data_IF_853756210163
#
_entry.id   IF_853756210163
#
_cell.length_a   1.000
_cell.length_b   1.000
_cell.length_c   1.000
_cell.angle_alpha   90.00
_cell.angle_beta   90.00
_cell.angle_gamma   90.00
#
_symmetry.space_group_name_H-M   'P 1'
#
loop_
_entity.id
_entity.type
_entity.pdbx_description
1 polymer ?
#
# COMPACT_ATOMS: atom_id res chain seq x y z
N UNK A 1 6.50 7.56 -8.23
CA UNK A 1 6.68 9.04 -9.07
C UNK A 1 7.57 10.10 -8.82
N UNK A 2 7.98 10.58 -7.77
CA UNK A 2 8.91 11.24 -7.10
C UNK A 2 10.33 10.81 -7.54
N UNK A 3 10.81 9.74 -7.40
CA UNK A 3 11.96 8.71 -7.31
C UNK A 3 12.50 8.91 -8.76
N UNK A 4 11.53 8.53 -9.64
CA UNK A 4 11.52 8.58 -10.96
C UNK A 4 12.24 9.96 -11.31
N UNK A 5 11.48 10.99 -11.11
CA UNK A 5 11.76 12.57 -11.56
C UNK A 5 13.13 13.03 -10.63
N UNK A 6 13.51 12.20 -10.01
CA UNK A 6 14.89 12.43 -8.87
C UNK A 6 16.26 11.35 -9.67
N UNK A 7 15.96 10.77 -10.13
CA UNK A 7 16.81 9.28 -10.27
C UNK A 7 17.83 10.30 -10.99
N UNK A 8 18.33 10.91 -11.72
CA UNK A 8 19.60 11.57 -12.29
C UNK A 8 20.20 12.00 -11.20
N UNK A 9 19.75 12.24 -10.62
CA UNK A 9 20.65 13.29 -9.30
C UNK A 9 21.53 11.64 -8.76
N UNK A 10 23.45 11.72 -8.33
CA UNK A 10 24.02 11.18 -8.08
C UNK A 10 23.22 10.76 -6.31
N UNK A 11 23.46 9.25 -5.93
CA UNK A 11 23.29 9.10 -4.81
C UNK A 11 24.24 9.48 -3.73
N UNK A 12 25.32 10.37 -3.93
CA UNK A 12 26.48 10.95 -3.35
C UNK A 12 25.41 12.30 -2.96
N UNK A 13 24.84 12.75 -3.67
CA UNK A 13 24.05 14.35 -3.32
C UNK A 13 22.62 14.03 -2.83
N UNK A 14 22.36 13.38 -2.84
CA UNK A 14 20.61 12.86 -2.52
C UNK A 14 20.64 11.84 -2.44
N UNK A 15 20.13 11.41 -1.24
CA UNK A 15 19.58 10.03 -0.67
C UNK A 15 18.07 9.99 -0.41
N UNK A 16 17.72 9.07 -0.73
CA UNK A 16 15.96 9.27 -1.17
C UNK A 16 15.71 7.95 -0.01
N UNK A 17 15.01 8.29 1.01
CA UNK A 17 14.41 6.92 1.95
C UNK A 17 12.81 7.27 2.21
N UNK A 18 12.15 5.98 1.84
CA UNK A 18 10.78 6.31 1.59
C UNK A 18 10.35 5.51 2.61
N UNK A 19 9.05 5.91 3.66
CA UNK A 19 7.88 5.12 4.74
C UNK A 19 6.76 5.83 3.73
N UNK A 20 5.74 4.23 3.18
CA UNK A 20 4.76 4.42 2.39
C UNK A 20 3.78 3.40 3.36
N UNK A 21 2.16 3.83 3.20
CA UNK A 21 1.59 3.12 3.35
C UNK A 21 0.48 2.91 2.23
N UNK A 22 0.27 1.57 1.39
CA UNK A 22 -0.52 1.21 0.71
C UNK A 22 -0.38 2.20 -0.77
N UNK A 23 0.60 2.38 -1.64
CA UNK A 23 0.59 2.51 -2.46
C UNK A 23 0.33 2.74 -3.75
N UNK A 24 -1.15 3.77 -3.70
CA UNK A 24 -2.25 3.13 -4.70
C UNK A 24 -2.25 4.41 -6.09
N UNK A 25 -1.87 4.01 -7.13
CA UNK A 25 -1.94 4.87 -8.98
C UNK A 25 -3.02 5.21 -9.10
N UNK A 26 -4.27 4.94 -8.65
CA UNK A 26 -5.82 5.31 -8.79
C UNK A 26 -5.67 4.75 -10.41
N UNK A 27 -5.20 3.43 -10.71
CA UNK A 27 -5.96 2.88 -12.46
C UNK A 27 -6.26 1.61 -12.09
N UNK A 28 -7.20 1.36 -13.05
CA UNK A 28 -7.87 -0.15 -12.82
C UNK A 28 -6.42 -1.07 -13.68
N UNK A 29 -6.26 -2.48 -12.86
CA UNK A 29 -5.50 -3.56 -12.70
C UNK A 29 -5.35 -3.55 -14.58
N UNK A 30 -6.61 -4.09 -15.10
CA UNK A 30 -6.71 -4.25 -16.88
C UNK A 30 -6.14 -3.09 -17.23
N UNK A 31 -6.64 -2.08 -16.81
CA UNK A 31 -5.96 -1.17 -17.58
C UNK A 31 -3.72 -0.61 -17.67
N UNK A 32 -3.59 -1.23 -16.53
CA UNK A 32 -2.56 -1.09 -16.56
C UNK A 32 -1.49 -2.58 -17.08
N UNK A 33 -2.23 -3.29 -17.06
CA UNK A 33 -1.57 -4.67 -18.04
C UNK A 33 -1.88 -4.58 -18.88
N UNK A 34 -3.21 -3.75 -19.70
CA UNK A 34 -2.95 -3.13 -20.79
C UNK A 34 -1.80 -2.16 -21.68
N UNK A 35 -1.73 -1.23 -20.88
CA UNK A 35 -0.44 -0.51 -21.09
C UNK A 35 0.52 -0.76 -20.75
N UNK A 36 0.72 -1.94 -19.84
CA UNK A 36 2.29 -2.79 -20.28
C UNK A 36 2.41 -3.80 -21.05
N UNK A 37 1.42 -4.18 -21.60
CA UNK A 37 1.47 -5.30 -22.79
C UNK A 37 1.41 -4.77 -24.32
N UNK A 38 1.10 -3.57 -24.05
CA UNK A 38 1.38 -2.66 -25.45
C UNK A 38 2.81 -1.66 -25.04
N UNK A 39 3.22 -1.64 -24.38
CA UNK A 39 5.25 -0.99 -23.92
C UNK A 39 4.54 0.70 -24.32
N UNK A 40 3.01 0.96 -23.89
CA UNK A 40 3.50 2.49 -23.77
C UNK A 40 3.37 3.23 -22.23
N UNK A 41 3.43 2.83 -21.13
CA UNK A 41 3.59 2.91 -19.85
C UNK A 41 3.06 4.29 -19.59
N UNK A 42 1.59 4.28 -20.35
CA UNK A 42 0.99 5.61 -20.23
C UNK A 42 0.45 6.03 -18.66
N UNK A 43 -0.36 5.33 -17.93
CA UNK A 43 -0.79 4.99 -16.62
C UNK A 43 0.10 4.89 -15.59
N UNK A 44 0.30 5.56 -14.64
CA UNK A 44 1.22 6.49 -13.37
C UNK A 44 1.39 4.79 -12.78
N UNK A 45 0.59 3.84 -12.77
CA UNK A 45 0.99 2.51 -12.14
C UNK A 45 2.12 1.98 -13.20
N UNK A 46 1.57 1.85 -14.50
CA UNK A 46 3.17 1.15 -15.18
C UNK A 46 4.23 2.25 -15.57
N UNK A 47 4.13 3.73 -15.53
CA UNK A 47 5.08 4.42 -15.60
C UNK A 47 6.23 4.25 -14.16
N UNK A 48 5.44 3.64 -12.97
CA UNK A 48 6.42 3.46 -11.84
C UNK A 48 6.70 2.02 -11.59
N UNK A 49 6.36 0.92 -12.66
CA UNK A 49 6.35 -0.28 -12.33
C UNK A 49 7.65 -0.86 -12.26
N UNK A 50 8.87 -0.20 -12.31
CA UNK A 50 10.09 -0.59 -12.39
C UNK A 50 10.76 0.94 -11.96
N UNK A 51 11.05 0.62 -11.04
CA UNK A 51 12.79 1.75 -10.53
C UNK A 51 13.97 1.26 -10.10
N UNK A 52 14.09 0.43 -10.63
CA UNK A 52 15.75 -0.19 -10.68
C UNK A 52 16.86 0.55 -11.02
N UNK A 53 16.57 1.90 -11.54
CA UNK A 53 17.41 2.90 -12.17
C UNK A 53 16.95 4.30 -11.31
N UNK A 54 16.25 4.06 -10.02
CA UNK A 54 16.37 5.11 -8.86
C UNK A 54 17.67 4.81 -8.58
N UNK A 55 18.91 4.92 -8.60
CA UNK A 55 19.68 4.43 -7.45
C UNK A 55 20.15 5.34 -6.16
N UNK A 56 19.24 6.14 -6.09
CA UNK A 56 19.35 7.19 -4.94
C UNK A 56 18.60 6.57 -3.68
N UNK A 57 17.52 5.96 -4.41
CA UNK A 57 16.63 5.19 -3.17
C UNK A 57 17.71 4.56 -2.19
N UNK A 58 18.06 4.38 -0.74
CA UNK A 58 18.56 3.81 0.04
C UNK A 58 17.58 2.96 0.86
N UNK A 59 16.57 3.40 1.55
CA UNK A 59 15.81 2.82 2.34
C UNK A 59 14.69 2.90 1.76
N UNK A 60 13.35 1.90 2.24
CA UNK A 60 11.89 1.63 1.85
C UNK A 60 10.95 0.60 3.41
N UNK A 61 10.44 1.40 3.31
CA UNK A 61 9.10 0.72 4.30
C UNK A 61 7.95 1.02 3.32
N UNK A 62 7.34 0.06 2.94
CA UNK A 62 6.04 -0.16 2.48
C UNK A 62 4.80 -1.04 3.12
N UNK A 63 4.28 -1.00 3.66
CA UNK A 63 2.93 -1.09 4.53
C UNK A 63 1.98 -1.19 3.19
N UNK A 64 1.07 -2.54 3.20
CA UNK A 64 0.52 -2.96 2.30
C UNK A 64 -0.89 -3.64 3.40
N UNK A 65 -2.24 -2.49 3.02
CA UNK A 65 -3.37 -3.32 4.18
C UNK A 65 -4.08 -4.53 3.22
N UNK A 66 -4.15 -5.50 3.82
CA UNK A 66 -4.88 -7.04 3.73
C UNK A 66 -6.49 -6.82 2.94
N UNK A 67 -7.05 -5.91 3.27
CA UNK A 67 -8.38 -5.99 3.20
C UNK A 67 -8.45 -5.07 1.69
N UNK A 68 -9.48 -5.62 0.77
CA UNK A 68 -9.22 -4.70 -0.36
C UNK A 68 -10.61 -3.65 0.12
N UNK A 69 -10.48 -2.52 -0.67
CA UNK A 69 -11.48 -1.67 -0.84
C UNK A 69 -12.41 -1.82 -2.32
N UNK A 70 -13.95 -1.71 -2.00
CA UNK A 70 -14.48 -2.27 -3.67
C UNK A 70 -13.69 -1.66 -4.95
N UNK A 71 -13.87 -2.76 -5.98
CA UNK A 71 -13.21 -2.83 -7.28
C UNK A 71 -13.37 -1.54 -8.21
N UNK A 72 -14.75 -1.06 -7.80
CA UNK A 72 -14.58 0.59 -8.54
C UNK A 72 -13.87 1.67 -8.25
N UNK A 73 -13.25 1.58 -6.98
CA UNK A 73 -12.58 2.66 -6.38
C UNK A 73 -11.07 3.26 -7.00
N UNK A 74 -10.34 1.75 -8.35
CA UNK A 74 -9.36 2.19 -8.66
C UNK A 74 -8.24 1.90 -7.51
N UNK A 75 -8.06 1.53 -6.47
CA UNK A 75 -7.21 1.44 -4.95
C UNK A 75 -6.63 0.03 -5.17
N UNK A 76 -6.15 -0.71 -6.46
CA UNK A 76 -5.05 -1.30 -6.43
C UNK A 76 -3.77 -1.31 -5.86
N UNK A 77 -3.06 -1.95 -4.88
CA UNK A 77 -2.09 -0.96 -4.48
C UNK A 77 -0.85 -1.67 -5.66
N UNK A 78 0.22 -0.92 -5.28
CA UNK A 78 1.56 -1.21 -6.79
C UNK A 78 2.58 -1.29 -6.11
N UNK A 79 3.34 -2.82 -6.48
CA UNK A 79 4.36 -3.19 -5.46
C UNK A 79 5.53 -2.98 -7.09
N UNK A 80 6.58 -2.03 -6.95
CA UNK A 80 7.34 -1.89 -8.58
C UNK A 80 8.79 -2.43 -7.99
N UNK A 81 9.28 -2.71 -8.75
CA UNK A 81 10.50 -3.28 -8.96
C UNK A 81 11.53 -2.08 -8.17
N UNK A 82 12.33 -2.43 -7.26
CA UNK A 82 13.29 -1.62 -6.31
C UNK A 82 14.94 -1.86 -7.05
N UNK A 83 15.72 -0.72 -6.67
CA UNK A 83 17.19 -0.73 -6.83
C UNK A 83 17.48 -2.30 -5.98
N UNK A 84 18.95 -2.52 -6.69
CA UNK A 84 20.00 -4.01 -5.50
C UNK A 84 20.09 -3.33 -4.33
N UNK A 85 20.47 -2.13 -4.34
CA UNK A 85 21.16 -1.05 -3.81
C UNK A 85 20.36 -0.68 -2.31
N UNK A 86 18.86 -0.76 -2.59
CA UNK A 86 17.77 -0.54 -1.96
C UNK A 86 17.37 -1.43 -0.88
N UNK A 87 17.54 -1.13 0.49
CA UNK A 87 16.95 -1.61 1.86
C UNK A 87 15.41 -1.46 1.60
N UNK A 88 15.28 -2.34 1.30
CA UNK A 88 13.37 -2.28 1.08
C UNK A 88 12.92 -3.60 2.64
N UNK A 89 12.05 -2.82 2.70
CA UNK A 89 11.38 -3.60 3.91
C UNK A 89 9.51 -3.48 3.51
N UNK A 90 9.44 -4.56 2.80
CA UNK A 90 7.83 -4.63 2.48
C UNK A 90 6.88 -5.06 3.20
N UNK A 91 5.95 -5.02 3.60
CA UNK A 91 5.15 -5.84 4.82
C UNK A 91 3.68 -5.83 4.69
N UNK A 92 2.84 -6.61 5.39
CA UNK A 92 1.40 -6.38 5.23
C UNK A 92 0.75 -5.78 6.55
N UNK A 93 -0.18 -5.01 6.81
CA UNK A 93 -0.64 -4.70 7.82
C UNK A 93 -2.32 -4.60 8.16
N UNK A 94 -2.69 -4.84 8.89
CA UNK A 94 -4.09 -5.36 9.15
C UNK A 94 -4.88 -4.02 8.63
N UNK A 95 -6.17 -4.17 7.93
CA UNK A 95 -7.52 -3.17 7.89
C UNK A 95 -7.51 -3.35 6.54
N UNK A 96 -7.47 -1.95 6.12
CA UNK A 96 -8.03 -1.26 4.66
C UNK A 96 -7.67 0.02 4.33
N UNK A 97 -7.77 0.50 3.42
CA UNK A 97 -6.39 2.14 2.98
C UNK A 97 -7.27 2.70 4.08
N UNK A 98 -8.69 2.94 4.21
CA UNK A 98 -9.74 3.70 5.09
C UNK A 98 -8.92 3.50 6.49
N UNK A 99 -8.91 2.52 6.98
CA UNK A 99 -8.93 2.12 8.46
C UNK A 99 -7.70 2.51 9.25
N UNK A 100 -6.63 2.02 8.15
CA UNK A 100 -5.30 1.36 8.98
C UNK A 100 -4.52 3.55 8.66
N UNK A 101 -5.36 4.17 8.58
CA UNK A 101 -5.04 5.69 8.79
C UNK A 101 -6.09 6.61 9.42
N UNK A 102 -6.91 5.98 10.07
CA UNK A 102 -8.33 6.81 10.89
C UNK A 102 -7.73 7.39 12.12
N UNK A 103 -7.66 8.23 11.64
CA UNK A 103 -7.33 9.53 13.37
C UNK A 103 -8.41 10.38 13.20
N UNK A 104 -9.04 10.66 14.23
CA UNK A 104 -9.76 11.79 14.90
C UNK A 104 -9.18 13.14 15.93
N UNK A 105 -9.76 13.96 15.55
CA UNK A 105 -9.34 15.11 16.37
C UNK A 105 -10.11 15.43 17.28
N UNK A 106 -9.65 15.28 18.72
CA UNK A 106 -10.49 15.83 19.54
C UNK A 106 -10.07 17.08 20.93
N UNK A 107 -10.33 18.35 20.58
CA UNK A 107 -9.61 18.95 21.13
C UNK A 107 -8.45 19.27 20.27
N UNK A 108 -7.30 19.04 21.64
CA UNK A 108 -5.71 19.25 20.90
C UNK A 108 -5.71 17.96 20.99
N UNK A 109 -6.16 16.87 21.10
CA UNK A 109 -5.53 15.66 21.17
C UNK A 109 -5.83 14.58 19.87
N UNK A 110 -5.27 13.99 19.51
CA UNK A 110 -5.32 13.31 18.31
C UNK A 110 -4.84 11.45 18.98
N UNK A 111 -6.17 10.80 17.91
CA UNK A 111 -6.56 9.43 18.89
C UNK A 111 -6.73 8.59 17.60
N UNK A 112 -6.03 7.46 17.21
CA UNK A 112 -6.24 6.42 16.80
C UNK A 112 -7.57 6.02 16.76
N UNK A 113 -8.28 6.02 15.66
CA UNK A 113 -9.46 5.04 15.91
C UNK A 113 -9.88 3.82 16.02
N UNK A 114 -8.82 3.03 15.82
CA UNK A 114 -8.38 1.44 15.99
C UNK A 114 -6.98 0.89 16.27
N UNK A 115 -6.77 0.01 16.21
CA UNK A 115 -5.77 -0.47 16.26
C UNK A 115 -4.64 -0.57 15.34
N UNK A 116 -5.06 -1.42 14.06
CA UNK A 116 -4.40 -0.96 12.93
C UNK A 116 -4.23 0.37 12.38
N UNK A 117 -4.48 1.07 12.32
CA UNK A 117 -4.25 2.41 12.22
C UNK A 117 -2.65 3.12 13.30
N UNK A 118 -3.02 2.57 14.56
CA UNK A 118 -1.44 2.54 15.32
C UNK A 118 -0.45 1.57 15.29
N UNK A 119 -0.50 0.30 14.54
CA UNK A 119 0.67 -0.20 14.21
C UNK A 119 1.03 0.53 13.09
N UNK A 120 0.26 0.81 12.23
CA UNK A 120 0.56 1.44 10.99
C UNK A 120 1.65 2.71 11.30
N UNK A 121 0.71 4.00 11.78
CA UNK A 121 1.85 4.55 12.51
C UNK A 121 2.84 4.56 13.00
N UNK A 122 3.27 3.65 14.29
CA UNK A 122 4.22 3.33 14.71
C UNK A 122 5.19 2.91 13.37
N UNK A 123 5.05 2.27 12.88
CA UNK A 123 5.77 1.39 11.80
C UNK A 123 6.27 2.74 10.95
N UNK A 124 5.44 3.25 10.35
CA UNK A 124 6.24 4.38 9.64
C UNK A 124 6.95 5.66 10.68
N UNK A 125 5.94 5.70 11.71
CA UNK A 125 7.20 6.86 12.46
C UNK A 125 8.46 6.73 13.01
N UNK A 126 8.62 5.01 13.36
CA UNK A 126 9.78 4.38 13.87
C UNK A 126 10.81 4.51 12.62
N UNK A 127 10.60 4.18 11.47
CA UNK A 127 11.01 3.85 10.15
C UNK A 127 11.70 5.32 9.41
N UNK A 128 11.31 6.04 9.84
CA UNK A 128 11.35 7.75 9.80
C UNK A 128 12.57 8.48 10.56
N UNK A 129 12.30 7.89 11.87
CA UNK A 129 13.09 8.10 13.15
C UNK A 129 14.62 7.53 12.80
N UNK A 130 14.34 6.04 12.51
CA UNK A 130 15.67 5.35 12.13
C UNK A 130 16.30 6.08 10.84
N UNK A 131 15.88 6.75 10.17
CA UNK A 131 16.06 7.26 9.00
C UNK A 131 16.86 9.10 9.34
N UNK A 132 17.18 9.38 10.02
CA UNK A 132 17.31 10.63 10.69
C UNK A 132 15.98 11.67 10.83
N UNK A 133 14.85 11.69 10.50
CA UNK A 133 13.58 11.85 10.92
C UNK A 133 13.79 12.88 12.13
N UNK A 134 13.95 13.90 12.62
CA UNK A 134 13.21 14.83 13.72
C UNK A 134 12.07 15.26 13.36
N UNK A 135 11.08 14.61 14.78
CA UNK A 135 9.89 14.62 14.95
C UNK A 135 9.40 15.44 16.46
N UNK A 136 9.09 16.35 16.13
CA UNK A 136 8.86 17.22 17.43
C UNK A 136 7.26 16.83 17.71
N UNK A 137 7.20 15.68 18.92
CA UNK A 137 5.77 15.19 19.02
C UNK A 137 5.15 16.06 20.30
N UNK A 138 5.84 16.48 20.66
CA UNK A 138 5.70 17.82 21.78
C UNK A 138 4.82 18.52 21.24
N UNK A 139 4.64 18.86 19.89
CA UNK A 139 3.38 20.08 18.95
C UNK A 139 1.91 19.19 18.85
N UNK A 140 1.92 18.17 19.19
CA UNK A 140 0.83 16.84 18.87
C UNK A 140 0.74 16.35 20.05
N UNK A 141 -0.82 16.45 20.41
CA UNK A 141 -1.18 15.92 21.85
C UNK A 141 -1.97 14.62 21.43
N UNK A 142 -1.03 13.78 21.11
CA UNK A 142 -1.22 12.21 20.79
C UNK A 142 -1.43 11.02 22.08
N UNK A 143 -2.79 10.99 21.70
CA UNK A 143 -2.91 9.69 22.92
C UNK A 143 -1.84 9.07 23.30
N UNK A 144 -1.85 8.28 24.44
CA UNK A 144 -0.61 7.16 25.45
C UNK A 144 -0.82 6.53 24.00
N UNK A 145 -1.20 5.52 23.71
CA UNK A 145 -0.99 4.70 22.57
C UNK A 145 -0.11 5.14 21.37
N UNK A 146 0.21 6.41 20.82
CA UNK A 146 0.69 6.81 19.62
C UNK A 146 1.69 7.48 20.47
N UNK A 147 2.14 7.62 21.84
CA UNK A 147 3.19 8.29 22.36
C UNK A 147 4.58 7.31 21.72
N UNK A 148 5.44 8.06 21.32
CA UNK A 148 6.87 7.01 21.60
C UNK A 148 8.24 8.00 22.29
N UNK A 149 9.21 7.37 22.31
CA UNK A 149 10.58 7.39 23.07
C UNK A 149 10.95 8.04 22.01
N UNK A 150 12.07 9.15 22.45
CA UNK A 150 13.15 9.83 21.60
C UNK A 150 14.28 9.28 21.59
N UNK A 151 14.37 7.90 22.71
CA UNK A 151 15.39 7.10 22.36
C UNK A 151 14.88 5.80 20.99
N UNK A 152 15.75 5.67 20.34
CA UNK A 152 15.81 4.36 19.38
C UNK A 152 15.21 3.04 19.93
N UNK A 153 13.72 2.45 19.20
CA UNK A 153 13.32 1.06 19.64
C UNK A 153 13.46 0.90 20.79
N UNK A 154 13.25 1.30 21.99
CA UNK A 154 13.27 1.25 23.60
C UNK A 154 11.93 -0.30 23.85
N UNK A 155 12.90 -1.39 25.00
CA UNK A 155 11.83 -2.42 24.98
C UNK A 155 10.19 -2.12 25.47
N UNK A 156 10.01 -0.19 25.87
CA UNK A 156 8.73 0.17 26.11
C UNK A 156 7.98 0.27 24.62
N UNK A 157 8.31 0.67 23.40
CA UNK A 157 7.54 0.75 22.29
C UNK A 157 7.68 -0.96 21.65
N UNK A 158 8.33 -1.40 21.27
CA UNK A 158 8.10 -2.49 21.42
C UNK A 158 7.37 -3.60 22.23
N UNK A 159 7.24 -3.86 23.23
CA UNK A 159 5.87 -4.25 24.26
C UNK A 159 4.86 -3.65 24.40
N UNK A 160 4.71 -2.32 23.68
CA UNK A 160 3.36 -1.75 22.75
C UNK A 160 3.01 -2.11 21.36
N UNK A 161 4.01 -2.36 21.02
CA UNK A 161 3.56 -2.56 19.43
C UNK A 161 3.17 -4.70 19.63
N UNK A 162 4.05 -5.46 20.57
CA UNK A 162 3.62 -6.58 20.71
C UNK A 162 1.89 -6.49 21.05
N UNK A 163 1.68 -5.78 22.40
CA UNK A 163 -0.10 -5.65 22.64
C UNK A 163 -0.57 -5.54 22.17
N UNK A 164 -0.49 -4.25 20.66
CA UNK A 164 -1.05 -4.08 19.28
C UNK A 164 -1.70 -5.62 18.81
N UNK A 165 -0.31 -6.17 18.51
CA UNK A 165 -0.42 -7.62 18.07
C UNK A 165 -1.27 -7.68 18.20
N UNK A 166 -1.49 -8.47 19.61
CA UNK A 166 -2.14 -9.52 20.45
C UNK A 166 -3.37 -8.69 21.01
N UNK A 167 -3.45 -7.77 19.96
CA UNK A 167 -5.13 -7.48 20.39
C UNK A 167 -5.68 -7.74 18.86
N UNK A 168 -5.42 -7.32 17.63
CA UNK A 168 -5.90 -7.41 16.52
C UNK A 168 -5.75 -8.99 15.98
N UNK A 169 -4.83 -9.36 16.74
CA UNK A 169 -4.58 -11.01 15.44
C UNK A 169 -5.87 -11.54 16.23
N UNK A 170 -6.83 -12.26 17.58
CA UNK A 170 -7.80 -12.57 17.58
C UNK A 170 -9.26 -12.15 17.21
N UNK A 171 -9.27 -11.08 17.46
CA UNK A 171 -10.22 -10.02 16.58
C UNK A 171 -10.19 -10.37 14.85
N UNK A 172 -9.03 -10.39 14.37
CA UNK A 172 -9.46 -10.66 12.69
C UNK A 172 -10.35 -11.38 11.71
N UNK A 173 -11.07 -11.00 11.77
CA UNK A 173 -12.58 -11.63 11.11
C UNK A 173 -12.49 -12.69 10.14
N UNK A 174 -11.32 -13.72 9.84
CA UNK A 174 -10.80 -14.08 8.98
C UNK A 174 -12.09 -14.83 7.87
N UNK A 175 -12.71 -14.56 7.34
CA UNK A 175 -13.71 -15.36 6.82
C UNK A 175 -12.96 -16.59 5.42
N UNK A 176 -12.32 -17.35 6.29
CA UNK A 176 -11.89 -17.64 5.44
C UNK A 176 -10.41 -17.62 4.45
N UNK A 177 -9.43 -18.00 4.05
CA UNK A 177 -8.41 -17.60 3.41
C UNK A 177 -8.73 -16.52 2.01
N UNK A 178 -8.37 -14.85 1.98
CA UNK A 178 -8.39 -14.06 1.35
C UNK A 178 -7.46 -13.50 0.90
N UNK A 179 -7.53 -13.16 -0.91
CA UNK A 179 -6.49 -12.77 -1.40
C UNK A 179 -6.95 -11.43 -1.92
N UNK A 180 -5.83 -10.40 -1.86
CA UNK A 180 -6.08 -9.12 -2.32
C UNK A 180 -4.92 -8.80 -3.71
N UNK A 181 -5.70 -8.67 -4.92
CA UNK A 181 -4.85 -8.21 -6.18
C UNK A 181 -4.08 -7.10 -6.06
N UNK A 182 -2.84 -7.24 -6.60
CA UNK A 182 -1.94 -5.64 -6.42
C UNK A 182 -2.40 -5.77 -8.08
N UNK A 183 -1.42 -4.78 -8.58
CA UNK A 183 -0.58 -4.31 -9.99
C UNK A 183 0.38 -4.86 -10.09
N UNK A 184 0.75 -5.56 -11.36
CA UNK A 184 1.92 -6.46 -11.87
C UNK A 184 1.94 -7.98 -11.33
N UNK A 185 0.62 -8.69 -11.16
CA UNK A 185 0.73 -9.65 -10.59
C UNK A 185 0.67 -10.49 -9.38
N UNK A 186 1.06 -9.71 -8.40
CA UNK A 186 1.13 -9.61 -7.08
C UNK A 186 -0.16 -9.69 -6.22
N UNK A 187 -0.02 -10.32 -5.19
CA UNK A 187 -1.29 -11.03 -4.01
C UNK A 187 -0.51 -10.96 -3.19
N UNK A 188 -2.08 -9.99 -2.18
CA UNK A 188 -1.67 -9.92 -0.58
C UNK A 188 -2.55 -11.60 -0.30
N UNK A 189 -2.04 -11.94 0.72
CA UNK A 189 -2.82 -13.03 1.07
C UNK A 189 -3.22 -13.06 2.78
N UNK A 190 -4.38 -13.67 3.08
CA UNK A 190 -4.53 -13.81 4.25
C UNK A 190 -5.10 -14.57 4.89
N UNK A 191 -4.53 -15.60 5.67
CA UNK A 191 -4.82 -17.04 5.93
C UNK A 191 -5.51 -16.95 7.30
N UNK A 192 -6.83 -18.09 7.11
CA UNK A 192 -7.47 -18.10 8.21
C UNK A 192 -6.83 -19.23 8.93
N UNK A 193 -6.94 -18.55 10.57
CA UNK A 193 -6.47 -18.96 11.79
C UNK A 193 -5.41 -20.63 12.05
N UNK A 194 -4.54 -20.30 12.64
CA UNK A 194 -4.04 -20.84 13.25
C UNK A 194 -2.60 -20.14 13.13
N UNK A 195 -1.91 -19.77 13.15
CA UNK A 195 -0.45 -19.26 12.99
C UNK A 195 -0.39 -17.83 14.22
N UNK A 196 0.86 -17.96 14.49
CA UNK A 196 1.13 -17.42 15.45
C UNK A 196 1.63 -15.79 15.35
N UNK A 197 1.97 -15.46 14.10
CA UNK A 197 2.05 -13.95 13.84
C UNK A 197 1.24 -13.56 13.05
N UNK A 198 0.96 -12.26 13.45
CA UNK A 198 0.16 -11.53 12.68
C UNK A 198 1.05 -11.31 11.03
N UNK A 199 2.46 -10.68 11.26
CA UNK A 199 3.42 -10.32 9.73
C UNK A 199 4.77 -10.80 10.16
N UNK A 200 5.58 -10.83 9.30
CA UNK A 200 7.24 -10.57 9.39
C UNK A 200 7.32 -9.70 10.31
N UNK A 201 7.26 -8.38 10.51
CA UNK A 201 7.51 -7.96 11.85
C UNK A 201 7.29 -7.76 12.88
N UNK A 202 5.77 -8.66 13.45
CA UNK A 202 5.87 -9.23 14.59
C UNK A 202 6.59 -10.54 14.85
N UNK A 203 7.08 -11.41 14.13
CA UNK A 203 8.02 -12.14 14.09
C UNK A 203 9.17 -11.19 14.74
N UNK A 204 9.77 -10.33 13.86
CA UNK A 204 10.92 -9.47 14.34
C UNK A 204 10.43 -8.82 15.81
N UNK A 205 9.80 -8.26 15.94
CA UNK A 205 9.87 -7.80 17.63
C UNK A 205 9.50 -9.15 18.44
N UNK A 206 8.88 -10.41 18.21
CA UNK A 206 9.33 -11.60 18.89
C UNK A 206 10.59 -12.35 19.43
N UNK A 207 11.49 -11.66 18.46
CA UNK A 207 12.98 -12.36 18.36
C UNK A 207 12.80 -13.67 17.73
N UNK A 208 12.15 -13.63 16.80
CA UNK A 208 12.16 -15.10 16.20
C UNK A 208 13.29 -15.19 15.40
N UNK A 209 13.94 -16.45 15.34
CA UNK A 209 15.30 -17.01 14.85
C UNK A 209 14.49 -17.31 13.12
N UNK A 210 14.97 -16.59 12.09
CA UNK A 210 14.84 -16.68 11.24
C UNK A 210 13.18 -16.70 10.52
N UNK A 211 12.43 -15.34 10.42
CA UNK A 211 11.44 -15.04 10.30
C UNK A 211 11.00 -15.55 8.98
N UNK A 212 9.54 -16.52 8.75
CA UNK A 212 9.32 -16.94 7.47
C UNK A 212 7.43 -16.69 7.46
N UNK A 213 7.50 -16.99 6.59
CA UNK A 213 5.72 -16.18 5.95
C UNK A 213 4.79 -17.53 6.65
N UNK A 214 5.57 -18.34 6.76
CA UNK A 214 4.40 -19.66 7.10
C UNK A 214 3.98 -19.57 8.39
N UNK A 215 4.46 -18.87 9.42
CA UNK A 215 3.71 -18.87 10.74
C UNK A 215 3.11 -17.49 10.60
N UNK A 216 2.89 -16.58 9.30
CA UNK A 216 2.18 -15.41 9.12
C UNK A 216 0.91 -15.16 8.77
N UNK A 217 0.08 -14.84 9.32
CA UNK A 217 -1.36 -14.70 8.82
C UNK A 217 -1.56 -13.81 7.83
N UNK A 218 -0.70 -12.67 7.33
CA UNK A 218 -0.74 -11.68 6.31
C UNK A 218 0.73 -11.82 5.85
N UNK A 219 0.43 -12.30 4.75
CA UNK A 219 1.36 -12.58 3.64
C UNK A 219 1.89 -12.32 2.35
N UNK A 220 2.19 -12.06 1.40
CA UNK A 220 2.55 -11.39 0.13
C UNK A 220 3.57 -12.10 -0.89
N UNK A 221 3.05 -12.89 -2.26
CA UNK A 221 3.37 -13.47 -2.91
C UNK A 221 4.75 -12.85 -3.40
N UNK A 222 5.09 -11.62 -3.07
CA UNK A 222 6.55 -11.23 -3.36
C UNK A 222 6.87 -10.07 -3.03
N UNK A 223 8.30 -9.75 -2.20
CA UNK A 223 8.14 -8.97 -1.60
C UNK A 223 9.35 -7.88 -2.20
N UNK A 224 10.03 -8.29 -3.32
CA UNK A 224 10.44 -7.61 -4.53
C UNK A 224 10.21 -8.26 -5.66
N UNK A 225 9.22 -8.12 -6.56
CA UNK A 225 9.35 -8.02 -7.87
C UNK A 225 10.51 -7.69 -8.50
N UNK A 226 10.62 -8.75 -9.17
CA UNK A 226 12.32 -8.26 -10.19
C UNK A 226 11.17 -7.96 -12.00
N UNK A 227 11.97 -6.56 -12.32
CA UNK A 227 11.55 -6.27 -13.53
C UNK A 227 11.33 -7.45 -14.43
N UNK A 228 9.95 -7.74 -15.49
CA UNK A 228 9.78 -8.62 -16.09
C UNK A 228 10.81 -7.94 -17.21
N UNK A 229 11.80 -8.80 -17.51
CA UNK A 229 12.21 -8.62 -18.56
C UNK A 229 11.34 -8.75 -20.31
N UNK A 230 11.37 -7.78 -21.03
CA UNK A 230 10.58 -7.64 -21.46
C UNK A 230 10.78 -9.08 -22.48
N UNK A 231 9.49 -9.93 -22.17
CA UNK A 231 9.44 -11.12 -22.51
C UNK A 231 8.80 -10.32 -24.73
N UNK A 232 9.88 -10.25 -25.18
CA UNK A 232 9.53 -10.09 -26.53
C UNK A 232 9.03 -11.65 -27.51
N UNK A 233 8.50 -12.42 -26.94
CA UNK A 233 7.92 -13.37 -27.21
C UNK A 233 6.58 -13.38 -26.65
N UNK A 234 6.03 -12.10 -27.32
CA UNK A 234 4.42 -12.42 -27.60
C UNK A 234 4.24 -13.98 -27.87
N UNK A 235 3.63 -14.57 -26.99
CA UNK A 235 3.20 -16.02 -27.98
C UNK A 235 1.63 -15.40 -28.35
N UNK A 236 1.91 -15.56 -29.79
CA UNK A 236 0.49 -15.57 -30.72
C UNK A 236 -0.78 -16.13 -30.15
N UNK A 237 -0.79 -16.44 -29.02
CA UNK A 237 -1.78 -17.04 -28.42
C UNK A 237 -2.57 -16.37 -27.99
N UNK A 238 -2.42 -15.11 -27.56
CA UNK A 238 -3.16 -13.75 -26.82
C UNK A 238 -4.04 -13.04 -27.77
N UNK A 239 -4.08 -12.91 -29.12
CA UNK A 239 -4.81 -12.46 -29.79
C UNK A 239 -6.25 -12.94 -29.95
N UNK A 240 -6.20 -14.04 -29.48
CA UNK A 240 -8.08 -14.93 -29.82
C UNK A 240 -9.04 -15.18 -28.87
N UNK A 241 -8.76 -14.25 -27.53
CA UNK A 241 -9.31 -13.88 -26.70
C UNK A 241 -9.82 -12.43 -26.31
N UNK A 242 -9.27 -11.47 -26.85
CA UNK A 242 -10.19 -10.45 -27.02
C UNK A 242 -11.19 -9.76 -27.66
N UNK A 243 -11.21 -10.27 -28.64
CA UNK A 243 -12.04 -10.64 -29.45
C UNK A 243 -13.43 -10.70 -28.81
N UNK A 244 -13.70 -11.59 -27.97
CA UNK A 244 -15.05 -12.18 -27.23
C UNK A 244 -14.90 -11.37 -26.35
N UNK A 245 -14.42 -10.31 -25.38
CA UNK A 245 -14.39 -9.74 -24.13
C UNK A 245 -14.97 -8.34 -25.01
N UNK A 246 -14.54 -8.06 -25.72
CA UNK A 246 -15.16 -6.39 -26.67
C UNK A 246 -16.42 -7.02 -27.23
N UNK A 247 -16.69 -7.93 -27.89
CA UNK A 247 -18.06 -8.46 -28.11
C UNK A 247 -19.39 -8.47 -27.43
N UNK A 248 -18.61 -8.76 -25.89
CA UNK A 248 -19.24 -8.85 -24.34
C UNK A 248 -20.01 -7.78 -23.88
N UNK A 249 -19.04 -6.55 -24.09
CA UNK A 249 -19.06 -5.29 -23.34
C UNK A 249 -19.70 -4.60 -24.30
N UNK A 250 -19.73 -4.25 -25.64
CA UNK A 250 -20.24 -3.85 -26.45
C UNK A 250 -21.63 -4.44 -26.80
N UNK A 251 -21.74 -5.38 -26.79
CA UNK A 251 -23.47 -6.54 -26.26
C UNK A 251 -24.32 -5.61 -25.40
N UNK A 252 -23.49 -5.81 -24.43
CA UNK A 252 -24.48 -5.16 -22.91
C UNK A 252 -24.39 -3.55 -23.33
N UNK A 253 -24.20 -2.91 -24.10
CA UNK A 253 -23.61 -1.33 -23.92
C UNK A 253 -25.45 -1.60 -25.01
N UNK A 254 -24.98 -1.61 -26.06
CA UNK A 254 -26.05 -2.05 -26.76
C UNK A 254 -27.57 -2.99 -26.21
N UNK A 255 -27.76 -3.66 -25.15
CA UNK A 255 -28.72 -3.97 -24.71
C UNK A 255 -29.42 -2.90 -23.85
N UNK A 256 -28.71 -1.95 -23.30
CA UNK A 256 -28.59 -1.26 -22.05
C UNK A 256 -29.58 -0.03 -23.11
N UNK A 257 -28.98 0.17 -23.98
CA UNK A 257 -29.30 1.51 -25.08
C UNK A 257 -30.58 1.30 -25.55
N UNK A 258 -31.18 -0.13 -25.59
CA UNK A 258 -32.76 -0.38 -26.39
C UNK A 258 -33.20 -0.72 -25.43
N UNK A 259 -33.40 -0.61 -23.97
CA UNK A 259 -34.60 -0.61 -23.41
C UNK A 259 -34.79 0.55 -22.52
N UNK A 260 -36.02 0.78 -22.95
CA UNK A 260 -36.76 2.36 -22.17
C UNK A 260 -37.35 1.86 -21.17
N UNK A 261 -36.55 2.21 -20.23
CA UNK A 261 -36.86 1.60 -19.03
C UNK A 261 -36.13 3.56 -18.37
N UNK A 262 -37.24 4.32 -18.09
CA UNK A 262 -36.68 5.70 -17.42
C UNK A 262 -36.22 5.28 -16.20
N UNK A 263 -34.47 5.11 -16.16
CA UNK A 263 -34.46 5.43 -14.21
C UNK A 263 -34.03 7.11 -14.48
N UNK A 264 -34.49 7.59 -13.52
CA UNK A 264 -34.03 8.21 -13.28
C UNK A 264 -32.81 8.75 -12.28
N UNK A 265 -32.17 9.52 -13.18
CA UNK A 265 -30.56 9.76 -12.37
C UNK A 265 -31.26 10.83 -11.62
N UNK A 266 -30.71 10.65 -10.29
CA UNK A 266 -30.81 11.09 -8.75
C UNK A 266 -29.90 12.41 -9.73
N UNK A 267 -30.66 13.39 -9.72
CA UNK A 267 -29.26 14.68 -9.72
C UNK A 267 -29.12 15.44 -8.42
N UNK A 268 -27.82 14.93 -7.91
CA UNK A 268 -27.24 15.80 -6.83
C UNK A 268 -27.02 16.94 -7.33
N UNK A 269 -27.54 18.37 -6.79
CA UNK A 269 -26.84 18.96 -6.53
C UNK A 269 -26.50 19.26 -5.42
N UNK A 270 -25.10 19.09 -5.65
CA UNK A 270 -23.83 19.10 -4.43
C UNK A 270 -23.82 20.28 -4.17
N UNK A 271 -24.44 21.16 -3.88
CA UNK A 271 -23.68 22.90 -3.08
C UNK A 271 -22.28 22.71 -2.93
N UNK A 272 -20.78 22.52 -3.68
CA UNK A 272 -19.72 22.78 -3.75
C UNK A 272 -19.18 23.65 -2.89
N UNK A 273 -19.05 22.82 -1.91
CA UNK A 273 -17.83 23.53 -0.15
C UNK A 273 -16.59 22.83 -0.79
N UNK A 274 -16.00 23.00 -1.81
CA UNK A 274 -14.77 22.63 -1.92
C UNK A 274 -13.78 22.79 -0.78
N UNK A 275 -13.31 22.03 -0.22
CA UNK A 275 -12.07 21.70 0.46
C UNK A 275 -12.30 20.51 1.40
N UNK A 276 -10.99 19.26 1.01
CA UNK A 276 -10.95 18.06 1.38
C UNK A 276 -11.63 16.98 0.68
N UNK A 277 -11.40 15.71 0.39
CA UNK A 277 -10.47 14.96 0.65
C UNK A 277 -9.43 14.33 -0.88
N UNK A 278 -9.05 14.87 -1.27
CA UNK A 278 -7.89 13.45 -1.83
C UNK A 278 -6.80 14.27 -1.42
N UNK A 279 -6.16 13.08 0.08
CA UNK A 279 -5.36 13.51 0.84
C UNK A 279 -4.46 12.40 0.40
N UNK A 280 -3.26 13.00 -0.61
CA UNK A 280 -2.07 12.36 -1.11
C UNK A 280 -1.32 13.16 0.43
N UNK A 281 -1.30 11.76 1.29
CA UNK A 281 -0.36 12.37 2.45
C UNK A 281 1.24 11.83 2.25
N UNK A 282 1.39 12.38 1.41
CA UNK A 282 3.06 12.17 1.19
C UNK A 282 3.65 13.38 2.40
N UNK A 283 3.98 12.54 3.36
CA UNK A 283 4.85 13.15 4.34
C UNK A 283 6.14 14.11 3.53
N UNK A 284 6.37 15.30 3.26
CA UNK A 284 7.74 15.76 2.90
C UNK A 284 8.55 16.54 4.03
N UNK A 285 8.82 16.02 4.34
CA UNK A 285 9.67 16.83 5.65
C UNK A 285 11.05 17.41 5.10
N UNK A 286 11.35 18.45 5.48
CA UNK A 286 12.62 19.57 4.70
C UNK A 286 13.87 18.86 6.08
N UNK A 287 14.59 18.55 5.47
CA UNK A 287 15.84 18.10 6.60
C UNK A 287 16.53 19.53 6.61
N UNK A 288 16.87 19.71 7.55
CA UNK A 288 18.57 20.59 7.97
C UNK A 288 19.39 20.25 7.72
#
# INVERSE_FOLDING_TARGET
>A
MLSQKLKQISPDRLTINIASLEPVPGNFISSVNSDLSMGMKKTLAASVADLTDCKNMANLLVLFTNRPLPDIACQAPILPSYPQTCHAEVDVTPGCHKTAVSFIKTGDDIIASNDESRIAFHRIIESMKRWGTSFDATRLNFEPFLKFSNDSLNDANKDQLLKLYGRVLPIMDFFGDEHRAMHLQNHIYTCATDKKYLNRHHQQLSDVQNPSDDDCVLTMLDRNPKPKESQSQVSESMISTSSSFFTCVGNLYNRLAKSSVWIRILRFDLNINLKAQQAKYCWAFKMK
#
